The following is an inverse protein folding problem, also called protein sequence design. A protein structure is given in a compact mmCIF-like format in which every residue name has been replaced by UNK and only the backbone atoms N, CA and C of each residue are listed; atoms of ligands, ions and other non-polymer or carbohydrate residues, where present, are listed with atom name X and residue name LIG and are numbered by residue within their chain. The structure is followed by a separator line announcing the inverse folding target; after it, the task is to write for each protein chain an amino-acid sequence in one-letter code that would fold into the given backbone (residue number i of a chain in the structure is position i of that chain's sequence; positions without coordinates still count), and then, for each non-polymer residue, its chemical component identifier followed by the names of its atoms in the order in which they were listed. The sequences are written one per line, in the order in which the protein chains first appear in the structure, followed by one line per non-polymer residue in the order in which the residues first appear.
data_IF_392833602603
#
_entry.id   IF_392833602603
#
_cell.length_a   1.000
_cell.length_b   1.000
_cell.length_c   1.000
_cell.angle_alpha   90.00
_cell.angle_beta   90.00
_cell.angle_gamma   90.00
#
_symmetry.space_group_name_H-M   'P 1'
#
loop_
_entity.id
_entity.type
_entity.pdbx_description
1 polymer ?
#
# COMPACT_ATOMS: atom_id res chain seq x y z
N UNK A 1 6.37 15.44 -4.90
CA UNK A 1 5.80 14.35 -4.45
C UNK A 1 5.87 14.35 -3.42
N UNK A 2 4.21 13.88 -2.89
CA UNK A 2 3.98 14.14 -0.99
C UNK A 2 5.17 12.79 -0.45
N UNK A 3 5.39 13.23 0.47
CA UNK A 3 6.36 11.48 1.18
C UNK A 3 5.38 10.18 1.57
N UNK A 4 3.98 10.19 1.66
CA UNK A 4 3.12 9.58 1.49
C UNK A 4 3.18 8.25 -0.01
N UNK A 5 2.79 9.14 -0.55
CA UNK A 5 3.30 9.00 -2.38
C UNK A 5 4.48 8.08 -2.77
N UNK A 6 5.85 8.80 -2.68
CA UNK A 6 6.79 8.21 -2.08
C UNK A 6 6.82 6.90 -1.65
N UNK A 7 6.25 6.78 -0.62
CA UNK A 7 6.78 5.73 -0.16
C UNK A 7 5.93 4.49 -0.89
N UNK A 8 4.57 4.95 -0.81
CA UNK A 8 3.87 3.79 -1.46
C UNK A 8 4.45 3.64 -2.81
N UNK A 9 5.05 4.65 -3.18
CA UNK A 9 6.07 4.32 -4.87
C UNK A 9 7.52 3.03 -5.00
N UNK A 10 7.54 3.48 -3.25
CA UNK A 10 8.75 1.88 -3.27
C UNK A 10 8.03 1.11 -2.67
N UNK A 11 6.94 1.03 -2.13
CA UNK A 11 6.33 -0.46 -1.83
C UNK A 11 5.97 -1.15 -3.65
N UNK A 12 5.37 -0.24 -4.07
CA UNK A 12 5.25 -0.88 -5.37
C UNK A 12 6.25 -1.43 -6.19
N UNK A 13 7.33 -0.69 -6.42
CA UNK A 13 8.59 -0.75 -6.64
C UNK A 13 8.82 -2.37 -6.56
N UNK A 14 9.00 -2.39 -5.09
CA UNK A 14 9.49 -3.55 -4.08
C UNK A 14 8.88 -4.52 -4.60
N UNK A 15 7.25 -4.98 -4.48
CA UNK A 15 6.10 -5.47 -4.78
C UNK A 15 6.56 -5.93 -6.27
N UNK A 16 7.12 -4.78 -7.59
CA UNK A 16 7.00 -5.57 -8.51
C UNK A 16 8.28 -6.06 -8.97
N UNK A 17 9.35 -5.94 -8.46
CA UNK A 17 10.79 -6.35 -8.05
C UNK A 17 10.86 -8.11 -7.50
N UNK A 18 9.71 -8.25 -6.08
CA UNK A 18 9.47 -9.60 -5.60
C UNK A 18 8.50 -10.40 -6.67
N UNK A 19 7.81 -9.87 -7.13
CA UNK A 19 6.74 -10.26 -8.67
C UNK A 19 7.62 -10.66 -9.86
N UNK A 20 8.57 -10.07 -9.77
CA UNK A 20 9.75 -10.51 -11.58
C UNK A 20 10.63 -11.58 -10.75
N UNK A 21 11.14 -11.78 -9.89
CA UNK A 21 11.83 -12.85 -9.25
C UNK A 21 11.67 -13.82 -9.07
N UNK A 22 10.16 -13.87 -8.70
CA UNK A 22 9.78 -15.26 -8.52
C UNK A 22 9.13 -15.93 -9.94
N UNK A 23 9.20 -14.74 -11.13
CA UNK A 23 8.65 -15.31 -12.27
C UNK A 23 10.12 -15.19 -13.31
N UNK A 24 11.15 -15.34 -13.05
CA UNK A 24 12.18 -14.92 -13.72
C UNK A 24 12.63 -15.78 -14.90
N UNK A 25 12.10 -17.11 -15.10
CA UNK A 25 11.85 -17.87 -16.23
C UNK A 25 11.37 -17.92 -17.23
N UNK A 26 9.96 -16.86 -16.99
CA UNK A 26 8.82 -16.41 -18.01
C UNK A 26 8.18 -15.50 -17.78
N UNK A 27 8.91 -13.78 -17.62
CA UNK A 27 8.27 -12.65 -17.59
C UNK A 27 7.70 -12.31 -18.33
N UNK A 28 7.17 -12.93 -19.78
CA UNK A 28 6.18 -13.02 -20.51
C UNK A 28 4.98 -13.24 -20.42
N UNK A 29 4.76 -14.39 -19.32
CA UNK A 29 3.62 -15.03 -18.54
C UNK A 29 2.89 -13.71 -18.59
N UNK A 30 3.60 -13.53 -17.45
CA UNK A 30 2.86 -12.01 -16.23
C UNK A 30 2.48 -10.71 -17.29
N UNK A 31 2.88 -10.46 -18.51
CA UNK A 31 1.98 -9.24 -19.17
C UNK A 31 0.70 -10.14 -20.09
N UNK A 32 0.89 -10.94 -20.42
CA UNK A 32 -0.08 -11.56 -21.25
C UNK A 32 -1.22 -12.32 -20.30
N UNK A 33 -1.03 -12.05 -19.13
CA UNK A 33 -2.49 -12.18 -18.34
C UNK A 33 -3.27 -11.29 -18.25
N UNK A 34 -4.14 -10.78 -19.22
CA UNK A 34 -5.17 -9.44 -19.63
C UNK A 34 -5.38 -9.16 -18.37
N UNK A 35 -5.72 -9.52 -16.78
CA UNK A 35 -5.97 -8.62 -15.54
C UNK A 35 -5.43 -9.10 -14.52
N UNK A 36 -4.41 -9.74 -15.34
CA UNK A 36 -3.66 -10.51 -13.66
C UNK A 36 -2.68 -9.68 -13.17
N UNK A 37 -1.24 -9.34 -14.45
CA UNK A 37 -0.53 -8.16 -13.71
C UNK A 37 -0.63 -7.22 -12.49
N UNK A 38 -1.23 -6.36 -12.66
CA UNK A 38 -2.04 -5.33 -11.81
C UNK A 38 -2.26 -5.68 -10.75
N UNK A 39 -3.45 -6.80 -10.50
CA UNK A 39 -4.13 -7.34 -9.77
C UNK A 39 -2.85 -7.75 -8.78
N UNK A 40 -2.48 -8.23 -8.84
CA UNK A 40 -1.11 -9.25 -8.57
C UNK A 40 -0.38 -8.58 -7.77
N UNK A 41 0.29 -7.25 -8.77
CA UNK A 41 1.24 -6.04 -8.40
C UNK A 41 0.05 -5.56 -7.11
N UNK A 42 -0.84 -5.45 -6.99
CA UNK A 42 -1.60 -4.48 -5.92
C UNK A 42 -1.60 -5.35 -4.63
N UNK A 43 -1.66 -6.73 -4.66
CA UNK A 43 -1.94 -7.58 -3.68
C UNK A 43 -0.67 -7.80 -3.26
N UNK A 44 0.13 -8.01 -3.97
CA UNK A 44 1.47 -7.91 -3.03
C UNK A 44 2.01 -6.84 -2.38
N UNK A 45 1.48 -5.78 -3.25
CA UNK A 45 1.56 -4.44 -2.27
C UNK A 45 1.35 -3.96 -0.98
N UNK A 46 -0.25 -4.63 -0.76
CA UNK A 46 -1.20 -4.50 0.17
C UNK A 46 -0.58 -5.73 1.13
N UNK A 47 -0.19 -6.61 1.07
CA UNK A 47 0.75 -7.32 1.60
C UNK A 47 1.95 -6.71 2.44
N UNK A 48 2.76 -6.11 1.71
CA UNK A 48 3.93 -5.66 2.29
C UNK A 48 3.40 -4.17 2.94
N UNK A 49 2.16 -3.59 3.18
CA UNK A 49 1.70 -2.60 3.41
C UNK A 49 1.25 -3.40 4.89
N UNK A 50 0.71 -4.12 5.13
CA UNK A 50 0.06 -5.01 6.51
C UNK A 50 1.31 -5.83 7.23
N UNK A 51 2.25 -5.62 6.81
CA UNK A 51 3.25 -6.71 7.33
C UNK A 51 3.68 -7.84 7.27
N UNK A 52 2.98 -8.42 6.15
CA UNK A 52 3.18 -10.01 6.65
C UNK A 52 4.11 -10.72 5.48
N UNK A 53 5.23 -9.72 4.82
CA UNK A 53 6.53 -9.89 4.82
C UNK A 53 7.03 -9.35 5.63
N UNK A 54 8.64 -9.49 6.18
CA UNK A 54 9.30 -8.85 6.90
C UNK A 54 9.89 -7.69 6.72
N UNK A 55 9.52 -6.56 5.36
CA UNK A 55 9.43 -6.11 4.67
C UNK A 55 8.64 -4.78 4.62
N UNK A 56 8.36 -4.29 5.65
CA UNK A 56 8.05 -2.84 5.75
C UNK A 56 9.42 -2.25 6.09
N UNK A 57 9.83 -1.24 6.09
CA UNK A 57 11.56 -0.12 6.90
C UNK A 57 10.93 -0.75 7.64
N UNK A 58 12.09 -1.56 8.87
CA UNK A 58 12.70 -2.13 10.05
C UNK A 58 11.58 -1.58 10.94
N UNK A 59 11.10 -0.75 10.92
CA UNK A 59 10.25 -0.04 12.44
C UNK A 59 9.69 0.81 11.23
N UNK A 60 7.95 0.82 11.71
CA UNK A 60 6.63 1.72 11.18
C UNK A 60 7.33 3.28 11.74
N UNK A 61 6.97 4.13 10.80
CA UNK A 61 7.46 5.79 11.10
C UNK A 61 7.13 5.81 12.63
N UNK A 62 7.80 7.17 13.25
CA UNK A 62 7.05 7.57 14.30
C UNK A 62 5.37 8.32 14.64
N UNK A 63 5.16 8.18 15.63
CA UNK A 63 3.81 8.82 15.47
C UNK A 63 3.43 10.18 14.75
N UNK A 64 3.96 10.93 14.75
CA UNK A 64 4.26 12.75 14.04
C UNK A 64 4.48 12.93 13.07
N UNK A 65 5.25 11.36 12.53
CA UNK A 65 5.86 11.45 11.03
C UNK A 65 4.35 10.84 10.16
N UNK A 66 3.74 9.86 11.19
CA UNK A 66 2.38 9.14 10.59
C UNK A 66 1.82 10.10 10.72
N UNK A 67 1.04 10.87 11.08
CA UNK A 67 0.75 12.20 11.36
C UNK A 67 0.52 13.11 10.18
N UNK A 68 1.96 13.52 9.79
CA UNK A 68 2.21 14.15 8.70
C UNK A 68 1.96 13.48 7.48
N UNK A 69 2.06 12.32 7.08
CA UNK A 69 2.13 11.44 5.80
C UNK A 69 0.38 11.39 5.93
N UNK A 70 -0.37 11.03 6.90
CA UNK A 70 -1.39 11.18 6.73
C UNK A 70 -2.33 12.54 6.24
N UNK A 71 -1.81 13.57 6.42
CA UNK A 71 -2.07 15.11 6.31
C UNK A 71 -1.43 15.36 4.83
N UNK A 72 -0.65 14.48 4.45
CA UNK A 72 -0.20 14.39 2.80
C UNK A 72 -0.88 14.18 2.16
N UNK A 73 -1.73 12.47 2.47
CA UNK A 73 -2.90 11.38 1.70
C UNK A 73 -4.00 12.71 0.93
N UNK A 74 -4.68 13.40 1.56
CA UNK A 74 -5.69 14.30 0.68
C UNK A 74 -6.48 13.71 1.17
N UNK A 75 -7.10 12.94 1.82
CA UNK A 75 -7.99 12.28 2.20
C UNK A 75 -8.41 12.85 3.59
N UNK A 76 -10.03 12.68 4.17
CA UNK A 76 -10.45 13.11 4.93
C UNK A 76 -10.02 12.15 6.05
N UNK A 77 -10.71 12.81 7.63
CA UNK A 77 -10.30 11.84 8.58
C UNK A 77 -11.47 10.97 8.65
N UNK A 78 -12.99 11.40 8.40
CA UNK A 78 -13.62 10.63 8.61
C UNK A 78 -13.49 9.20 7.42
N UNK A 79 -13.24 9.78 5.94
CA UNK A 79 -12.79 8.63 4.82
C UNK A 79 -11.59 7.67 5.28
N UNK A 80 -10.92 8.21 6.11
CA UNK A 80 -10.03 7.01 6.78
C UNK A 80 -10.60 5.84 7.93
N UNK A 81 -11.60 6.77 8.65
CA UNK A 81 -11.77 6.03 9.56
C UNK A 81 -12.94 4.95 9.65
N UNK A 82 -13.77 5.48 8.41
CA UNK A 82 -14.50 4.66 7.80
C UNK A 82 -13.95 3.18 6.98
N UNK A 83 -12.64 3.61 6.34
CA UNK A 83 -12.02 2.41 5.55
C UNK A 83 -10.81 1.71 7.11
N UNK A 84 -10.55 2.19 7.50
CA UNK A 84 -9.69 1.65 9.32
C UNK A 84 -10.60 0.25 9.60
N UNK A 85 -12.36 1.09 9.94
CA UNK A 85 -12.75 0.42 10.11
C UNK A 85 -13.29 -1.01 9.29
N UNK A 86 -14.18 -0.67 7.87
CA UNK A 86 -13.52 -2.22 7.04
C UNK A 86 -13.18 -2.78 7.23
N UNK A 87 -11.65 -2.56 7.41
CA UNK A 87 -9.99 -3.40 6.94
C UNK A 87 -10.37 -4.06 8.47
N UNK A 88 -10.56 -3.75 9.30
CA UNK A 88 -9.96 -4.22 10.67
C UNK A 88 -11.26 -4.21 11.41
N UNK A 89 -12.32 -3.87 11.58
CA UNK A 89 -13.25 -4.12 12.40
C UNK A 89 -13.41 -3.87 13.52
N UNK A 90 -12.54 -2.87 14.15
CA UNK A 90 -13.25 -2.14 15.18
C UNK A 90 -14.02 -1.19 15.29
N UNK A 91 -14.09 -0.70 16.55
CA UNK A 91 -15.03 0.64 17.25
C UNK A 91 -14.93 1.68 16.57
N UNK A 92 -13.09 2.25 16.39
CA UNK A 92 -12.36 3.26 16.77
C UNK A 92 -11.22 2.43 15.67
N UNK A 93 -10.21 3.85 14.82
CA UNK A 93 -9.44 3.72 14.06
C UNK A 93 -7.96 3.86 14.82
N UNK A 94 -6.68 3.57 14.90
CA UNK A 94 -5.58 3.74 15.11
C UNK A 94 -5.41 4.78 14.52
N UNK A 95 -3.85 5.54 14.97
CA UNK A 95 -3.12 6.50 13.89
C UNK A 95 -2.96 5.53 12.91
N UNK A 96 -2.07 4.41 13.24
CA UNK A 96 -1.21 3.04 12.55
C UNK A 96 -2.19 2.86 11.27
N UNK A 97 -3.69 2.68 11.65
CA UNK A 97 -4.51 1.91 10.78
C UNK A 97 -5.12 2.90 9.87
N UNK A 98 -5.25 4.22 10.18
CA UNK A 98 -5.48 5.35 9.70
C UNK A 98 -4.07 5.59 8.27
N UNK A 99 -2.86 5.25 8.76
CA UNK A 99 -1.95 5.57 8.26
C UNK A 99 -1.58 4.41 7.21
N UNK A 100 -1.79 3.18 7.32
CA UNK A 100 -2.08 2.14 6.39
C UNK A 100 -3.36 1.75 5.22
N UNK A 101 -4.02 2.89 5.81
CA UNK A 101 -5.29 3.41 4.71
C UNK A 101 -5.04 4.58 3.74
N UNK A 102 -4.30 4.98 4.30
CA UNK A 102 -3.72 6.40 3.64
C UNK A 102 -2.56 5.83 2.77
N UNK A 103 -1.83 4.49 2.80
CA UNK A 103 -0.68 3.86 1.95
C UNK A 103 -1.31 3.38 1.02
N UNK A 104 -2.34 2.44 1.47
CA UNK A 104 -3.24 1.99 0.49
C UNK A 104 -3.97 2.37 -0.43
N UNK A 105 -4.56 4.01 0.09
CA UNK A 105 -5.65 4.70 -0.44
C UNK A 105 -4.45 5.22 -2.00
N UNK A 106 -3.51 5.63 -1.51
CA UNK A 106 -1.83 5.75 -2.53
C UNK A 106 -1.99 5.04 -3.44
N UNK A 107 -1.34 3.79 -2.97
CA UNK A 107 -1.20 2.36 -3.54
C UNK A 107 -2.14 2.42 -4.86
N UNK A 108 -3.71 2.17 -4.72
CA UNK A 108 -4.40 2.02 -5.68
C UNK A 108 -4.97 3.02 -6.78
N UNK A 109 -4.41 4.54 -6.12
CA UNK A 109 -4.70 5.42 -7.12
C UNK A 109 -2.95 5.49 -7.79
N UNK A 110 -1.72 5.21 -7.66
CA UNK A 110 -0.82 5.27 -8.88
C UNK A 110 -1.36 3.46 -9.84
N UNK A 111 -2.07 3.07 -9.26
CA UNK A 111 -2.34 1.66 -9.59
C UNK A 111 -3.23 1.57 -11.25
N UNK A 112 -4.10 3.04 -10.70
CA UNK A 112 -5.20 3.63 -11.70
C UNK A 112 -6.51 2.14 -11.38
N UNK A 113 -6.65 2.24 -9.62
CA UNK A 113 -7.88 1.36 -9.31
C UNK A 113 -9.12 2.15 -8.57
N UNK A 114 -8.41 3.05 -8.50
CA UNK A 114 -10.38 4.26 -7.97
C UNK A 114 -11.15 4.07 -8.93
#
# INVERSE_FOLDING_TARGET
MSGIREMAARIVLRAAYEMAEDNEDELSALFDCQYGMLQELRERAMHIVDGDMGSMPDSPPDPDEMERLIGESGLSMDMLDARARESYGGNYSTLYERYVCALGWSIDDMLGWQ
#
